data_IF_518656615133
#
_entry.id   IF_518656615133
#
_cell.length_a   1.000
_cell.length_b   1.000
_cell.length_c   1.000
_cell.angle_alpha   90.00
_cell.angle_beta   90.00
_cell.angle_gamma   90.00
#
_symmetry.space_group_name_H-M   'P 1'
#
loop_
_entity.id
_entity.type
_entity.pdbx_description
1 polymer ?
#
# COMPACT_ATOMS: atom_id res chain seq x y z
N UNK A 1 13.55 -1.41 -11.29
CA UNK A 1 12.58 -2.09 -12.19
C UNK A 1 11.48 -2.32 -11.14
N UNK A 2 10.57 -2.44 -11.92
CA UNK A 2 9.11 -3.00 -11.71
C UNK A 2 9.18 -3.80 -10.34
N UNK A 3 9.88 -4.62 -10.23
CA UNK A 3 9.77 -5.53 -8.98
C UNK A 3 10.55 -4.51 -7.94
N UNK A 4 11.63 -3.98 -8.34
CA UNK A 4 12.22 -4.00 -6.96
C UNK A 4 10.81 -2.31 -6.34
N UNK A 5 10.09 -1.62 -7.32
CA UNK A 5 9.08 -0.70 -7.08
C UNK A 5 7.80 -2.11 -6.35
N UNK A 6 7.77 -2.52 -6.86
CA UNK A 6 6.45 -3.33 -6.02
C UNK A 6 6.91 -3.85 -4.41
N UNK A 7 7.99 -4.28 -4.09
CA UNK A 7 8.37 -4.23 -3.19
C UNK A 7 8.42 -3.01 -2.23
N UNK A 8 8.43 -1.73 -2.74
CA UNK A 8 7.93 -0.59 -1.61
C UNK A 8 7.01 -0.61 -0.89
N UNK A 9 5.60 -1.38 -1.75
CA UNK A 9 4.47 -1.58 -1.13
C UNK A 9 3.72 -2.66 0.20
N UNK A 10 4.57 -2.84 0.82
CA UNK A 10 4.28 -3.63 1.90
C UNK A 10 4.97 -3.17 3.28
N UNK A 11 6.33 -2.52 2.66
CA UNK A 11 7.06 -1.47 3.50
C UNK A 11 6.58 -0.59 3.72
N UNK A 12 5.92 0.24 2.98
CA UNK A 12 5.10 1.63 2.84
C UNK A 12 4.19 1.33 3.71
N UNK A 13 3.35 -0.13 3.47
CA UNK A 13 2.16 0.10 4.50
C UNK A 13 2.58 0.00 5.66
N UNK A 14 3.64 -1.14 5.93
CA UNK A 14 3.61 -1.54 7.58
C UNK A 14 4.35 -0.27 8.05
N UNK A 15 5.26 0.87 7.91
CA UNK A 15 5.50 1.68 8.07
C UNK A 15 4.98 2.49 8.39
N UNK A 16 3.73 3.12 7.51
CA UNK A 16 3.05 4.22 7.50
C UNK A 16 2.15 4.45 9.38
N UNK A 17 1.79 5.80 9.58
CA UNK A 17 1.35 5.65 10.68
C UNK A 17 -0.13 5.65 10.88
N UNK A 18 -0.85 5.73 9.91
CA UNK A 18 -2.17 5.24 9.83
C UNK A 18 -2.58 4.86 8.32
N UNK A 19 -3.50 5.08 7.94
CA UNK A 19 -4.14 4.21 6.88
C UNK A 19 -3.68 5.71 5.65
N UNK A 20 -4.21 7.00 6.29
CA UNK A 20 -4.34 8.08 5.34
C UNK A 20 -2.66 8.03 5.27
N UNK A 21 -1.63 8.48 5.96
CA UNK A 21 -0.03 8.37 5.43
C UNK A 21 0.23 7.06 4.79
N UNK A 22 -0.73 5.90 4.69
CA UNK A 22 0.52 4.68 3.77
C UNK A 22 -0.18 5.32 2.46
N UNK A 23 -1.65 5.58 2.41
CA UNK A 23 -2.39 5.93 0.96
C UNK A 23 -1.40 7.09 0.15
N UNK A 24 -1.58 8.04 0.94
CA UNK A 24 -0.78 9.35 0.44
C UNK A 24 0.98 8.82 -0.07
N UNK A 25 1.59 7.80 0.71
CA UNK A 25 2.49 7.34 0.91
C UNK A 25 2.93 6.35 -0.50
N UNK A 26 1.81 6.17 -0.87
CA UNK A 26 1.71 4.82 -1.66
C UNK A 26 1.44 5.81 -3.19
N UNK A 27 0.60 6.91 -2.81
CA UNK A 27 0.05 7.35 -4.15
C UNK A 27 1.60 8.57 -4.55
N UNK A 28 2.44 8.89 -3.29
CA UNK A 28 3.64 9.64 -3.60
C UNK A 28 4.51 8.69 -4.29
N UNK A 29 5.03 7.44 -4.16
CA UNK A 29 5.41 6.68 -4.92
C UNK A 29 5.49 5.83 -6.18
N UNK A 30 4.08 6.35 -6.23
CA UNK A 30 3.83 6.60 -7.96
C UNK A 30 2.58 5.19 -8.05
N UNK A 31 2.24 4.61 -7.29
CA UNK A 31 1.30 3.37 -6.97
C UNK A 31 -0.07 4.00 -7.23
N UNK A 32 -1.06 3.82 -8.35
CA UNK A 32 -3.03 4.15 -7.83
C UNK A 32 -3.55 2.89 -6.91
N UNK A 33 -4.22 4.40 -5.80
CA UNK A 33 -4.86 3.52 -4.41
C UNK A 33 -6.08 3.18 -4.90
N UNK A 34 -6.08 2.26 -4.58
CA UNK A 34 -7.67 2.05 -4.66
C UNK A 34 -8.67 1.98 -3.40
N UNK A 35 -7.96 1.16 -2.55
CA UNK A 35 -7.93 2.15 -0.44
C UNK A 35 -6.84 1.63 0.04
N UNK A 36 -7.01 1.85 1.64
CA UNK A 36 -5.90 1.49 2.39
C UNK A 36 -7.28 1.56 3.60
N UNK A 37 -7.04 0.64 4.28
CA UNK A 37 -7.97 0.83 5.29
C UNK A 37 -7.31 0.06 6.87
N UNK A 38 -7.81 0.53 7.92
CA UNK A 38 -7.25 -0.25 9.37
C UNK A 38 -8.13 -0.69 9.68
N UNK A 39 -8.42 -2.14 9.84
CA UNK A 39 -9.40 -2.87 10.47
C UNK A 39 -8.87 -3.97 11.10
N UNK A 40 -9.31 -4.50 12.52
CA UNK A 40 -9.21 -5.06 13.34
C UNK A 40 -7.77 -5.41 14.02
N UNK A 41 -6.77 -4.96 13.59
CA UNK A 41 -5.83 -4.76 14.36
C UNK A 41 -4.78 -4.89 12.66
N UNK A 42 -5.10 -5.15 11.08
CA UNK A 42 -4.79 -5.12 10.19
C UNK A 42 -5.08 -3.87 9.80
N UNK A 43 -4.11 -3.66 8.55
CA UNK A 43 -4.41 -2.49 7.89
C UNK A 43 -4.21 -3.49 6.26
N UNK A 44 -5.44 -3.29 5.59
CA UNK A 44 -5.33 -3.46 4.25
C UNK A 44 -5.39 -2.37 3.03
N UNK A 45 -4.82 -3.23 2.08
CA UNK A 45 -4.48 -2.42 1.01
C UNK A 45 -4.85 -2.76 -0.43
N UNK A 46 -5.58 -2.13 -1.46
CA UNK A 46 -5.55 -1.96 -2.58
C UNK A 46 -4.99 -1.23 -3.68
N UNK A 47 -3.63 -1.56 -4.47
CA UNK A 47 -3.13 -0.87 -5.15
C UNK A 47 -3.18 -1.35 -6.75
N UNK A 48 -3.00 -0.25 -7.66
CA UNK A 48 -2.64 -0.79 -8.74
C UNK A 48 -1.28 0.22 -9.71
N UNK A 49 -0.13 -0.95 -10.06
CA UNK A 49 0.66 -0.91 -11.06
C UNK A 49 0.96 -1.23 -12.86
N UNK A 50 0.78 -0.79 -13.29
CA UNK A 50 0.75 -0.89 -14.94
C UNK A 50 -0.04 -2.34 -14.94
N UNK A 51 -1.51 -1.37 -14.84
CA UNK A 51 -2.41 -2.28 -14.88
C UNK A 51 -2.92 -3.27 -14.15
N UNK A 52 -2.03 -3.43 -12.97
CA UNK A 52 -2.10 -5.14 -12.50
C UNK A 52 -2.26 -4.76 -11.08
N UNK A 53 -3.19 -5.36 -10.55
CA UNK A 53 -4.02 -4.84 -8.74
C UNK A 53 -3.14 -5.49 -7.96
N UNK A 54 -2.74 -4.99 -7.44
CA UNK A 54 -2.21 -5.78 -6.08
C UNK A 54 -2.55 -5.68 -4.62
N UNK A 55 -2.68 -6.64 -3.99
CA UNK A 55 -3.88 -6.32 -2.51
C UNK A 55 -2.75 -7.42 -1.32
N UNK A 56 -2.51 -6.38 -0.59
CA UNK A 56 -1.79 -7.00 0.72
C UNK A 56 -2.28 -6.63 2.17
N UNK A 57 -2.32 -7.01 2.93
CA UNK A 57 -2.44 -6.78 3.96
C UNK A 57 -1.34 -7.00 5.10
N UNK A 58 -1.61 -6.34 6.24
CA UNK A 58 -0.02 -6.12 7.26
C UNK A 58 -0.58 -5.97 8.70
N UNK A 59 -0.18 -6.83 10.00
CA UNK A 59 -0.36 -6.77 10.57
C UNK A 59 -0.14 -5.84 11.74
N UNK A 60 -1.09 -4.79 12.42
CA UNK A 60 -0.43 -3.33 12.84
C UNK A 60 0.11 -4.11 14.40
#
# INVERSE_FOLDING_TARGET
GARTFAAAFPRILRESADAGAAAGALAAAGFGVDYVEDRNGFRLAAIRLDGVRLIDNVRL
#
